data_IF_236555377505
#
_entry.id   IF_236555377505
#
_cell.length_a   1.000
_cell.length_b   1.000
_cell.length_c   1.000
_cell.angle_alpha   90.00
_cell.angle_beta   90.00
_cell.angle_gamma   90.00
#
_symmetry.space_group_name_H-M   'P 1'
#
loop_
_entity.id
_entity.type
_entity.pdbx_description
1 polymer ?
#
# COMPACT_ATOMS: atom_id res chain seq x y z
N UNK A 1 8.15 -13.09 -23.40
CA UNK A 1 8.44 -12.37 -21.68
C UNK A 1 6.93 -11.79 -21.32
N UNK A 2 5.81 -11.59 -21.98
CA UNK A 2 4.88 -10.67 -21.59
C UNK A 2 4.01 -11.83 -20.61
N UNK A 3 3.61 -13.50 -21.45
CA UNK A 3 2.79 -14.42 -21.08
C UNK A 3 2.94 -14.61 -19.78
N UNK A 4 4.76 -14.64 -19.66
CA UNK A 4 5.33 -15.30 -18.31
C UNK A 4 5.24 -14.03 -17.16
N UNK A 5 5.23 -13.19 -17.62
CA UNK A 5 4.97 -11.78 -16.16
C UNK A 5 3.56 -11.94 -15.67
N UNK A 6 2.60 -12.14 -16.81
CA UNK A 6 0.99 -12.34 -16.20
C UNK A 6 0.81 -13.28 -15.93
N UNK A 7 1.29 -14.63 -15.98
CA UNK A 7 0.83 -16.13 -15.38
C UNK A 7 1.76 -15.88 -13.87
N UNK A 8 3.09 -15.12 -13.50
CA UNK A 8 3.79 -15.40 -12.73
C UNK A 8 2.84 -13.99 -11.85
N UNK A 9 2.76 -12.95 -11.91
CA UNK A 9 1.49 -12.11 -11.45
C UNK A 9 0.44 -12.69 -10.74
N UNK A 10 -0.55 -13.47 -11.53
CA UNK A 10 -1.49 -14.26 -11.36
C UNK A 10 -1.34 -15.28 -10.24
N UNK A 11 -0.17 -16.03 -10.58
CA UNK A 11 -0.17 -16.92 -9.09
C UNK A 11 0.41 -16.29 -7.97
N UNK A 12 1.16 -15.43 -7.82
CA UNK A 12 1.50 -14.73 -6.73
C UNK A 12 0.73 -13.83 -6.23
N UNK A 13 -0.62 -13.24 -7.09
CA UNK A 13 -1.64 -12.86 -6.27
C UNK A 13 -2.71 -14.09 -5.52
N UNK A 14 -2.60 -15.32 -5.72
CA UNK A 14 -3.75 -15.75 -5.65
C UNK A 14 -3.09 -17.23 -4.36
N UNK A 15 -2.08 -16.36 -4.18
CA UNK A 15 -0.62 -17.66 -3.09
C UNK A 15 -0.45 -18.65 -3.77
N UNK A 16 -0.52 -18.83 -4.85
CA UNK A 16 -0.09 -20.31 -5.57
C UNK A 16 1.47 -20.18 -5.88
N UNK A 17 2.32 -20.21 -4.86
CA UNK A 17 3.74 -19.64 -4.79
C UNK A 17 4.36 -20.61 -4.98
N UNK A 18 4.07 -22.22 -5.25
CA UNK A 18 4.63 -23.25 -5.60
C UNK A 18 4.80 -23.31 -7.32
N UNK A 19 3.77 -22.65 -7.67
CA UNK A 19 3.52 -22.69 -9.17
C UNK A 19 4.32 -20.78 -9.46
N UNK A 20 4.06 -20.08 -9.09
CA UNK A 20 5.20 -19.00 -9.69
C UNK A 20 6.46 -19.41 -9.30
N UNK A 21 7.22 -20.20 -8.15
CA UNK A 21 8.20 -20.22 -8.31
C UNK A 21 9.00 -21.29 -9.54
N UNK A 22 7.87 -22.44 -9.84
CA UNK A 22 8.03 -22.75 -11.16
C UNK A 22 8.37 -22.24 -12.13
N UNK A 23 7.54 -21.26 -12.32
CA UNK A 23 7.29 -20.38 -13.55
C UNK A 23 8.41 -19.54 -13.55
N UNK A 24 9.61 -19.05 -12.33
CA UNK A 24 10.66 -18.47 -12.46
C UNK A 24 11.91 -19.44 -12.88
N UNK A 25 11.80 -20.52 -12.23
CA UNK A 25 12.74 -22.03 -12.57
C UNK A 25 12.63 -21.90 -14.39
N UNK A 26 11.56 -22.12 -14.63
CA UNK A 26 11.17 -22.22 -16.18
C UNK A 26 11.97 -20.56 -16.74
N UNK A 27 11.66 -19.92 -16.43
CA UNK A 27 12.22 -18.53 -16.89
C UNK A 27 13.89 -18.72 -16.80
N UNK A 28 14.30 -19.11 -15.23
CA UNK A 28 16.07 -18.60 -15.60
C UNK A 28 16.86 -20.27 -16.41
N UNK A 29 15.98 -21.20 -16.96
CA UNK A 29 16.53 -22.02 -17.36
C UNK A 29 16.29 -21.60 -18.77
N UNK A 30 15.12 -21.02 -19.34
CA UNK A 30 14.99 -20.57 -20.75
C UNK A 30 16.00 -19.32 -20.53
N UNK A 31 16.57 -18.56 -19.97
CA UNK A 31 17.72 -17.23 -20.12
C UNK A 31 19.36 -17.92 -20.34
N UNK A 32 19.14 -19.59 -19.53
CA UNK A 32 20.71 -20.01 -19.56
C UNK A 32 20.68 -20.64 -21.17
N UNK A 33 19.85 -21.07 -21.21
CA UNK A 33 19.56 -21.84 -22.82
C UNK A 33 19.75 -21.12 -23.88
N UNK A 34 19.82 -19.63 -24.06
CA UNK A 34 19.72 -18.76 -25.28
C UNK A 34 20.66 -18.81 -25.39
N UNK A 35 21.07 -18.99 -26.77
CA UNK A 35 22.41 -18.86 -27.46
C UNK A 35 23.12 -17.98 -27.70
N UNK A 36 22.48 -16.47 -28.04
CA UNK A 36 22.41 -15.22 -27.83
C UNK A 36 23.10 -14.74 -26.47
N UNK A 37 24.58 -14.29 -26.64
CA UNK A 37 24.22 -13.54 -25.05
C UNK A 37 24.43 -12.03 -25.23
N UNK A 38 23.04 -11.29 -25.27
CA UNK A 38 23.16 -9.77 -25.59
C UNK A 38 23.84 -9.64 -23.98
N UNK A 39 24.08 -7.92 -23.98
CA UNK A 39 24.81 -7.70 -22.95
C UNK A 39 24.13 -8.17 -21.57
N UNK A 40 22.66 -7.86 -21.54
CA UNK A 40 21.66 -7.79 -20.17
C UNK A 40 21.57 -9.05 -19.41
N UNK A 41 21.91 -10.13 -20.43
CA UNK A 41 21.61 -11.91 -20.46
C UNK A 41 22.05 -12.29 -18.81
N UNK A 42 23.29 -11.90 -18.32
CA UNK A 42 23.87 -12.14 -16.84
C UNK A 42 23.48 -11.24 -15.56
N UNK A 43 22.87 -9.57 -16.18
CA UNK A 43 22.30 -9.05 -15.02
C UNK A 43 20.76 -9.80 -14.80
N UNK A 44 19.70 -10.07 -16.03
CA UNK A 44 18.38 -10.95 -16.26
C UNK A 44 18.66 -11.92 -15.26
N UNK A 45 19.13 -12.62 -15.53
CA UNK A 45 19.68 -14.17 -14.90
C UNK A 45 19.54 -13.84 -13.31
N UNK A 46 21.15 -12.95 -12.95
CA UNK A 46 20.94 -12.60 -11.50
C UNK A 46 19.67 -11.76 -10.88
N UNK A 47 18.92 -10.94 -11.83
CA UNK A 47 17.60 -10.63 -11.26
C UNK A 47 16.66 -11.45 -10.94
N UNK A 48 16.61 -12.43 -11.81
CA UNK A 48 15.59 -13.59 -11.85
C UNK A 48 15.84 -14.83 -10.64
N UNK A 49 17.32 -14.87 -10.20
CA UNK A 49 17.69 -15.43 -8.77
C UNK A 49 17.68 -15.46 -7.79
N UNK A 50 17.73 -14.08 -7.90
CA UNK A 50 17.41 -12.80 -6.84
C UNK A 50 15.65 -12.63 -6.40
N UNK A 51 15.08 -12.40 -7.11
CA UNK A 51 13.66 -12.55 -7.20
C UNK A 51 13.14 -13.93 -6.60
N UNK A 52 13.60 -15.03 -7.40
CA UNK A 52 13.32 -16.42 -7.34
C UNK A 52 13.29 -16.82 -5.65
N UNK A 53 15.23 -16.39 -4.94
CA UNK A 53 15.65 -16.14 -3.62
C UNK A 53 14.38 -15.47 -2.41
N UNK A 54 14.24 -14.45 -2.63
CA UNK A 54 13.19 -13.42 -2.30
C UNK A 54 11.81 -14.32 -2.13
N UNK A 55 10.85 -14.66 -2.87
CA UNK A 55 9.83 -15.07 -2.89
C UNK A 55 9.97 -16.33 -2.39
N UNK A 56 10.84 -17.36 -2.50
CA UNK A 56 10.84 -18.39 -1.85
C UNK A 56 11.07 -18.78 -0.28
N UNK A 57 11.62 -17.39 0.18
CA UNK A 57 12.38 -17.12 1.49
C UNK A 57 10.95 -16.45 2.33
N UNK A 58 10.08 -15.72 1.49
CA UNK A 58 8.87 -15.15 1.78
C UNK A 58 7.64 -15.55 1.84
N UNK A 59 7.58 -16.81 1.20
CA UNK A 59 6.58 -17.60 0.81
C UNK A 59 5.48 -17.47 1.74
N UNK A 60 5.58 -17.80 3.05
CA UNK A 60 5.01 -17.72 4.53
C UNK A 60 3.82 -16.38 4.83
N UNK A 61 4.31 -15.33 3.96
CA UNK A 61 4.49 -14.03 3.83
C UNK A 61 3.92 -13.69 3.13
N UNK A 62 3.65 -14.37 2.05
CA UNK A 62 2.66 -13.81 0.58
C UNK A 62 1.01 -13.58 0.80
N UNK A 63 0.58 -13.05 1.23
CA UNK A 63 -0.79 -13.40 1.33
C UNK A 63 -1.59 -13.93 -0.03
N UNK A 64 -2.53 -14.51 0.26
CA UNK A 64 -3.35 -14.72 -0.99
C UNK A 64 -4.93 -13.62 -1.06
N UNK A 65 -4.22 -12.48 -2.05
CA UNK A 65 -5.50 -11.16 -2.40
C UNK A 65 -6.32 -11.92 -3.07
N UNK A 66 -6.70 -12.38 -3.94
CA UNK A 66 -7.47 -13.02 -4.27
C UNK A 66 -8.98 -13.93 -3.67
N UNK A 67 -8.01 -14.50 -2.03
CA UNK A 67 -8.60 -14.75 -1.52
C UNK A 67 -9.67 -14.01 -0.21
N UNK A 68 -8.87 -12.68 -0.06
CA UNK A 68 -8.94 -11.32 0.93
C UNK A 68 -10.00 -10.88 -0.32
N UNK A 69 -10.49 -10.62 -1.50
CA UNK A 69 -11.15 -10.06 -2.34
C UNK A 69 -12.62 -10.70 -2.38
N UNK A 70 -12.35 -11.91 -2.01
CA UNK A 70 -13.73 -12.68 -2.02
C UNK A 70 -14.13 -12.72 -0.84
N UNK A 71 -13.44 -12.42 -0.16
CA UNK A 71 -13.49 -12.13 1.37
C UNK A 71 -14.33 -11.18 1.78
N UNK A 72 -14.18 -9.76 1.23
CA UNK A 72 -13.78 -8.21 1.57
C UNK A 72 -13.21 -7.85 2.34
N UNK A 73 -12.00 -9.02 2.63
CA UNK A 73 -11.07 -8.37 3.44
C UNK A 73 -10.12 -7.59 2.39
N UNK A 74 -9.52 -6.38 3.65
CA UNK A 74 -8.45 -5.32 3.04
C UNK A 74 -7.11 -5.50 2.26
N UNK A 75 -7.31 -5.47 1.27
CA UNK A 75 -6.04 -5.53 0.23
C UNK A 75 -5.13 -5.38 0.25
N UNK A 76 -5.38 -3.55 0.48
CA UNK A 76 -3.81 -2.79 1.25
C UNK A 76 -4.11 -1.93 1.81
N UNK A 77 -3.13 -1.24 2.27
CA UNK A 77 -2.81 -0.31 2.94
C UNK A 77 -2.61 1.01 2.60
N UNK A 78 -2.32 0.57 0.96
CA UNK A 78 -1.36 1.43 0.37
C UNK A 78 -2.17 2.44 -0.14
N UNK A 79 -3.38 2.71 -0.41
CA UNK A 79 -4.13 4.04 -0.48
C UNK A 79 -4.50 4.98 0.60
N UNK A 80 -4.23 4.81 1.58
CA UNK A 80 -4.03 5.23 2.81
C UNK A 80 -2.22 5.26 3.14
N UNK A 81 -1.54 5.08 3.22
CA UNK A 81 -0.40 5.38 2.80
C UNK A 81 0.15 6.06 2.37
N UNK A 82 0.07 6.36 0.99
CA UNK A 82 0.17 7.06 -0.23
C UNK A 82 -0.60 8.38 -0.24
N UNK A 83 -1.72 8.36 0.64
CA UNK A 83 -2.65 9.29 1.00
C UNK A 83 -1.47 10.47 2.15
N UNK A 84 -1.52 9.61 3.24
CA UNK A 84 -0.27 9.99 4.40
C UNK A 84 1.53 10.80 3.76
N UNK A 85 1.76 9.92 2.90
CA UNK A 85 3.03 10.20 2.51
C UNK A 85 2.99 11.52 1.32
N UNK A 86 1.59 11.50 0.52
CA UNK A 86 1.15 12.93 -0.04
C UNK A 86 1.21 14.47 0.90
N UNK A 87 -0.07 13.82 1.91
CA UNK A 87 0.20 14.69 3.37
C UNK A 87 1.58 15.49 3.55
N UNK A 88 2.15 14.44 4.46
CA UNK A 88 3.77 14.47 4.51
C UNK A 88 4.20 15.44 3.59
N UNK A 89 4.34 14.62 2.42
CA UNK A 89 5.77 15.71 0.95
C UNK A 89 4.81 16.77 1.47
N UNK A 90 3.45 16.99 0.99
CA UNK A 90 2.88 18.65 0.97
C UNK A 90 3.60 19.53 2.58
N UNK A 91 3.05 19.06 3.35
CA UNK A 91 3.21 19.78 4.45
C UNK A 91 4.57 19.94 5.10
N UNK A 92 5.14 19.04 5.11
CA UNK A 92 6.54 19.03 5.87
C UNK A 92 7.61 18.83 4.28
N UNK A 93 8.22 19.14 3.52
CA UNK A 93 8.95 18.98 2.55
C UNK A 93 8.45 19.81 1.73
N UNK A 94 9.89 20.38 1.14
CA UNK A 94 10.11 21.62 0.46
C UNK A 94 9.48 23.17 1.06
N UNK A 95 9.02 24.43 0.28
CA UNK A 95 8.89 25.51 0.65
C UNK A 95 8.22 25.61 1.91
N UNK A 96 7.70 24.94 2.22
CA UNK A 96 6.34 25.62 3.31
C UNK A 96 6.13 24.49 4.19
N UNK A 97 8.02 24.44 4.94
CA UNK A 97 7.80 23.48 6.32
C UNK A 97 7.49 24.08 7.62
N UNK A 98 6.40 23.27 7.82
CA UNK A 98 5.32 23.74 8.70
C UNK A 98 5.73 23.00 9.67
N UNK A 99 6.28 23.34 10.77
CA UNK A 99 7.31 22.85 12.40
C UNK A 99 6.26 22.54 12.91
N UNK A 100 5.45 21.31 12.65
CA UNK A 100 4.70 20.73 13.85
C UNK A 100 5.13 19.54 14.51
N UNK A 101 5.09 19.41 15.81
CA UNK A 101 5.61 18.62 16.93
C UNK A 101 5.20 17.16 16.67
N UNK A 102 5.68 15.97 16.31
CA UNK A 102 4.83 14.59 16.22
C UNK A 102 3.60 15.05 17.05
N UNK A 103 3.51 15.21 18.51
CA UNK A 103 2.28 15.14 18.64
C UNK A 103 1.41 16.18 18.37
N UNK A 104 1.90 17.17 17.87
CA UNK A 104 0.70 18.28 17.29
C UNK A 104 0.24 17.66 15.92
N UNK A 105 1.28 17.39 14.90
CA UNK A 105 0.85 16.64 14.12
C UNK A 105 -0.12 14.85 14.41
N UNK A 106 -0.12 14.01 15.67
CA UNK A 106 -0.78 13.23 15.81
C UNK A 106 -2.32 13.61 16.47
N UNK A 107 -2.85 15.07 17.03
CA UNK A 107 -3.57 15.53 17.48
C UNK A 107 -4.46 15.91 16.09
N UNK A 108 -3.48 16.61 15.36
CA UNK A 108 -4.76 17.14 14.04
C UNK A 108 -5.25 16.28 13.04
N UNK A 109 -4.64 14.96 13.32
CA UNK A 109 -4.82 13.69 12.59
C UNK A 109 -6.27 12.96 12.94
N UNK A 110 -5.80 13.22 14.69
CA UNK A 110 -7.25 12.52 15.59
C UNK A 110 -8.53 13.96 14.80
N UNK A 111 -8.21 14.87 15.54
CA UNK A 111 -9.26 16.07 15.36
C UNK A 111 -9.60 15.96 13.78
N UNK A 112 -9.36 15.40 12.40
CA UNK A 112 -9.55 15.40 11.23
C UNK A 112 -10.27 14.22 10.66
N UNK A 113 -9.78 13.49 11.48
CA UNK A 113 -10.54 11.83 11.28
C UNK A 113 -12.40 11.87 12.40
N UNK A 114 -12.25 12.70 13.11
CA UNK A 114 -13.35 12.84 13.84
C UNK A 114 -14.46 13.81 13.09
N UNK A 115 -13.78 14.80 12.66
CA UNK A 115 -14.07 15.73 11.51
C UNK A 115 -14.94 14.56 10.19
N UNK A 116 -14.35 13.98 9.68
CA UNK A 116 -14.73 13.43 8.70
C UNK A 116 -15.21 12.21 8.80
N UNK A 117 -15.71 11.84 10.73
CA UNK A 117 -16.80 10.33 10.93
C UNK A 117 -17.94 11.62 11.41
N UNK A 118 -17.93 12.76 11.39
CA UNK A 118 -18.60 13.29 11.71
C UNK A 118 -19.36 13.33 13.29
N UNK A 119 -17.95 12.79 14.25
CA UNK A 119 -17.91 12.53 15.60
C UNK A 119 -17.57 13.45 16.99
N UNK A 120 -16.71 14.76 15.91
CA UNK A 120 -15.80 15.65 16.23
C UNK A 120 -17.02 16.72 17.38
N UNK A 121 -18.47 17.22 17.50
CA UNK A 121 -19.68 17.48 17.85
C UNK A 121 -19.63 16.69 18.90
N UNK A 122 -19.82 15.35 18.73
CA UNK A 122 -20.61 14.50 19.84
C UNK A 122 -19.14 14.37 20.58
N UNK A 123 -18.17 14.08 20.77
CA UNK A 123 -16.60 14.56 21.57
C UNK A 123 -16.50 15.99 22.17
N UNK A 124 -16.86 17.05 21.66
CA UNK A 124 -16.95 18.35 22.39
C UNK A 124 -18.26 18.05 23.45
N UNK A 125 -19.47 17.99 23.12
CA UNK A 125 -20.45 17.47 23.58
C UNK A 125 -19.92 16.77 24.97
N UNK A 126 -19.47 15.73 24.98
CA UNK A 126 -19.15 15.12 26.15
C UNK A 126 -18.08 15.50 26.68
N UNK A 127 -17.00 16.87 26.66
CA UNK A 127 -16.17 17.22 26.96
C UNK A 127 -16.81 18.62 28.10
N UNK A 128 -17.56 19.29 27.40
CA UNK A 128 -18.19 20.65 27.27
C UNK A 128 -19.85 20.16 27.36
N UNK A 129 -20.57 19.49 28.22
CA UNK A 129 -22.56 19.39 28.18
C UNK A 129 -23.26 20.47 27.81
N UNK A 130 -22.54 21.76 28.09
CA UNK A 130 -23.66 23.10 27.85
C UNK A 130 -23.22 23.13 26.11
N UNK A 131 -23.00 22.57 25.13
CA UNK A 131 -22.49 22.80 23.83
C UNK A 131 -23.64 21.94 23.41
N UNK A 132 -24.75 21.25 24.13
CA UNK A 132 -25.67 20.37 23.34
C UNK A 132 -26.83 21.12 23.02
N UNK A 133 -27.12 22.45 22.98
CA UNK A 133 -28.28 23.47 22.56
C UNK A 133 -27.02 23.84 21.39
N UNK A 134 -27.45 23.77 20.32
CA UNK A 134 -27.67 24.67 18.95
C UNK A 134 -27.13 23.89 17.83
N UNK A 135 -28.11 24.15 17.16
CA UNK A 135 -28.55 23.49 15.57
C UNK A 135 -26.90 23.42 14.53
N UNK A 136 -27.00 22.23 14.13
CA UNK A 136 -25.63 21.96 12.82
C UNK A 136 -26.05 23.28 12.07
N UNK A 137 -25.58 24.11 12.05
CA UNK A 137 -25.08 24.39 11.12
C UNK A 137 -24.41 23.76 9.76
N UNK A 138 -24.76 24.26 9.14
CA UNK A 138 -24.49 23.02 7.78
C UNK A 138 -23.12 23.41 7.39
N UNK A 139 -22.00 23.10 7.42
CA UNK A 139 -20.98 23.34 6.81
C UNK A 139 -21.12 22.71 5.12
N UNK A 140 -21.52 23.63 4.36
CA UNK A 140 -21.72 23.61 3.16
C UNK A 140 -21.26 24.79 2.36
N UNK A 141 -20.27 24.82 1.49
CA UNK A 141 -19.96 25.72 0.17
C UNK A 141 -18.33 26.39 1.41
N UNK A 142 -16.86 25.60 1.63
CA UNK A 142 -15.80 25.74 0.90
C UNK A 142 -15.31 24.70 0.50
N UNK A 143 -14.96 24.64 -0.66
CA UNK A 143 -14.33 24.06 -1.82
C UNK A 143 -13.54 25.17 -2.78
#
# INVERSE_FOLDING_TARGET
>A
MVRIRESLKWNLWHGNVPHALKRIDNLEDDLEMLEENPANKKKMLKVVREFRTYIDANQAFIPNYGDRYRHDEIISTSFVESTVNYVVSKRFVKKQQMRWTQRGAHLLLQTRVQVLNDDLRKTFIRWFPGMSTGEQATLKDAA
#
